data_IF_829750625087
#
_entry.id   IF_829750625087
#
_cell.length_a   1.000
_cell.length_b   1.000
_cell.length_c   1.000
_cell.angle_alpha   90.00
_cell.angle_beta   90.00
_cell.angle_gamma   90.00
#
_symmetry.space_group_name_H-M   'P 1'
#
loop_
_entity.id
_entity.type
_entity.pdbx_description
1 polymer ?
#
# COMPACT_ATOMS: atom_id res chain seq x y z
N UNK A 1 26.16 17.20 -16.88
CA UNK A 1 25.35 16.14 -16.52
C UNK A 1 24.37 15.89 -16.59
N UNK A 2 24.02 15.38 -17.41
CA UNK A 2 22.46 14.69 -17.73
C UNK A 2 21.93 14.09 -16.81
N UNK A 3 20.71 14.68 -16.16
CA UNK A 3 19.80 13.09 -15.41
C UNK A 3 18.64 13.05 -15.86
N UNK A 4 18.23 11.82 -16.34
CA UNK A 4 16.77 10.95 -17.13
C UNK A 4 16.36 11.28 -15.84
N UNK A 5 14.84 11.64 -16.04
CA UNK A 5 14.13 10.99 -15.19
C UNK A 5 13.04 10.37 -15.95
N UNK A 6 12.98 8.90 -15.57
CA UNK A 6 12.31 8.11 -16.47
C UNK A 6 11.19 8.05 -15.44
N UNK A 7 10.13 8.83 -16.04
CA UNK A 7 8.87 8.87 -15.56
C UNK A 7 7.96 7.61 -16.11
N UNK A 8 7.43 6.62 -15.22
CA UNK A 8 6.62 5.67 -15.96
C UNK A 8 4.90 6.20 -16.13
N UNK A 9 4.50 6.61 -17.52
CA UNK A 9 3.77 6.54 -18.22
C UNK A 9 2.88 5.57 -18.53
N UNK A 10 1.81 5.37 -18.08
CA UNK A 10 0.70 4.51 -18.20
C UNK A 10 -0.46 4.93 -19.02
N UNK A 11 -0.61 4.03 -20.07
CA UNK A 11 -1.83 4.65 -20.85
C UNK A 11 -3.41 4.92 -20.72
N UNK A 12 -3.73 6.23 -20.64
CA UNK A 12 -4.86 6.28 -20.56
C UNK A 12 -5.63 6.00 -22.21
N UNK A 13 -7.01 5.15 -22.33
CA UNK A 13 -7.12 4.51 -23.45
C UNK A 13 -8.96 5.68 -24.00
N UNK A 14 -8.17 6.50 -24.18
CA UNK A 14 -9.53 7.31 -24.74
C UNK A 14 -10.42 6.81 -26.10
N UNK A 15 -11.62 6.24 -25.56
CA UNK A 15 -12.67 5.95 -26.97
C UNK A 15 -13.77 6.67 -26.84
N UNK A 16 -13.43 7.88 -27.55
CA UNK A 16 -14.59 9.05 -28.05
C UNK A 16 -14.98 8.35 -29.65
N UNK A 17 -16.09 7.77 -29.37
CA UNK A 17 -16.96 7.54 -30.32
C UNK A 17 -18.42 8.45 -31.30
N UNK A 18 -17.90 8.93 -32.11
CA UNK A 18 -19.10 10.23 -32.44
C UNK A 18 -20.21 9.86 -33.94
N UNK A 19 -21.32 10.04 -33.60
CA UNK A 19 -22.31 9.53 -33.93
C UNK A 19 -22.76 10.07 -35.40
N UNK A 20 -23.28 8.74 -36.61
CA UNK A 20 -23.79 9.47 -37.68
C UNK A 20 -24.61 8.94 -37.91
N UNK A 21 -25.53 9.13 -38.71
CA UNK A 21 -27.00 8.43 -39.47
C UNK A 21 -27.51 8.29 -40.59
N UNK A 22 -27.93 7.33 -40.72
CA UNK A 22 -28.68 6.96 -42.68
C UNK A 22 -28.94 5.60 -43.15
N UNK A 23 -29.91 5.11 -44.09
CA UNK A 23 -30.99 5.34 -43.41
C UNK A 23 -31.10 3.71 -44.74
N UNK A 24 -32.51 2.76 -43.77
CA UNK A 24 -33.56 2.19 -43.67
C UNK A 24 -33.44 1.68 -45.68
N UNK A 25 -33.65 0.31 -45.53
CA UNK A 25 -35.06 -0.37 -46.65
C UNK A 25 -35.51 -1.77 -46.19
N UNK A 26 -36.39 -2.15 -45.60
CA UNK A 26 -37.48 -3.39 -45.65
C UNK A 26 -36.96 -4.60 -45.52
N UNK A 27 -38.09 -5.43 -44.61
CA UNK A 27 -39.09 -6.00 -45.30
C UNK A 27 -39.81 -7.26 -44.45
N UNK A 28 -40.56 -7.50 -43.89
CA UNK A 28 -41.47 -8.06 -43.38
C UNK A 28 -41.51 -9.23 -41.86
N UNK A 29 -42.30 -9.13 -40.78
CA UNK A 29 -43.33 -9.86 -40.70
C UNK A 29 -42.80 -10.94 -39.64
N UNK A 30 -42.86 -10.84 -38.52
CA UNK A 30 -43.81 -11.70 -37.96
C UNK A 30 -44.17 -11.63 -36.13
N UNK A 31 -45.09 -12.04 -35.64
CA UNK A 31 -45.40 -12.15 -34.09
C UNK A 31 -44.86 -12.54 -33.27
N UNK A 32 -45.00 -12.24 -31.61
CA UNK A 32 -45.10 -12.97 -30.90
C UNK A 32 -44.23 -12.90 -29.28
N UNK A 33 -44.92 -12.71 -28.48
CA UNK A 33 -44.19 -12.84 -26.52
C UNK A 33 -43.53 -11.88 -25.74
N UNK A 34 -44.55 -11.71 -25.38
CA UNK A 34 -43.75 -10.56 -24.01
C UNK A 34 -42.71 -11.48 -23.10
N UNK A 35 -41.76 -10.94 -22.59
CA UNK A 35 -40.62 -11.42 -22.03
C UNK A 35 -40.15 -10.42 -21.29
N UNK A 36 -40.54 -10.25 -20.03
CA UNK A 36 -40.29 -9.28 -18.64
C UNK A 36 -38.45 -9.64 -18.72
N UNK A 37 -37.90 -9.02 -18.75
CA UNK A 37 -36.49 -8.50 -18.24
C UNK A 37 -36.71 -8.53 -16.64
N UNK A 38 -36.18 -9.33 -16.14
CA UNK A 38 -35.77 -9.62 -14.59
C UNK A 38 -34.17 -9.30 -14.93
N UNK A 39 -33.89 -8.12 -14.06
CA UNK A 39 -32.47 -7.51 -13.98
C UNK A 39 -31.98 -8.07 -12.85
N UNK A 40 -31.47 -9.28 -13.22
CA UNK A 40 -30.61 -9.98 -11.80
C UNK A 40 -29.24 -8.98 -11.63
N UNK A 41 -29.01 -8.16 -10.80
CA UNK A 41 -28.28 -7.43 -10.23
C UNK A 41 -27.38 -8.73 -9.46
N UNK A 42 -26.34 -8.82 -10.48
CA UNK A 42 -24.54 -9.91 -9.32
C UNK A 42 -23.97 -9.05 -9.17
N UNK A 43 -24.25 -8.67 -7.64
CA UNK A 43 -23.31 -8.56 -6.48
C UNK A 43 -21.87 -9.46 -6.76
N UNK A 44 -21.45 -8.86 -7.63
CA UNK A 44 -20.02 -10.06 -7.77
C UNK A 44 -19.23 -9.54 -6.86
N UNK A 45 -18.82 -10.23 -5.81
CA UNK A 45 -17.64 -10.59 -4.58
C UNK A 45 -16.56 -9.61 -5.34
N UNK A 46 -16.88 -7.98 -4.99
CA UNK A 46 -15.83 -7.30 -4.92
C UNK A 46 -14.91 -6.96 -3.90
N UNK A 47 -15.48 -7.79 -2.45
CA UNK A 47 -14.49 -7.41 -1.28
C UNK A 47 -13.37 -7.86 -1.19
N UNK A 48 -12.56 -8.98 -1.77
CA UNK A 48 -11.43 -9.61 -1.80
C UNK A 48 -10.37 -8.41 -2.30
N UNK A 49 -10.95 -8.09 -3.59
CA UNK A 49 -9.95 -7.57 -4.41
C UNK A 49 -9.45 -6.12 -4.15
N UNK A 50 -10.61 -5.41 -3.37
CA UNK A 50 -10.63 -4.44 -2.48
C UNK A 50 -9.39 -4.12 -1.33
N UNK A 51 -9.46 -5.20 -0.42
CA UNK A 51 -8.99 -5.41 0.68
C UNK A 51 -7.54 -5.27 0.72
N UNK A 52 -7.10 -5.80 -0.74
CA UNK A 52 -5.30 -6.00 -0.71
C UNK A 52 -4.86 -4.85 -1.39
N UNK A 53 -6.01 -4.14 -2.08
CA UNK A 53 -5.11 -3.18 -2.56
C UNK A 53 -5.41 -1.97 -2.11
N UNK A 54 -6.19 -1.65 -0.47
CA UNK A 54 -6.47 -0.87 0.32
C UNK A 54 -4.92 -0.91 1.60
N UNK A 55 -4.91 -2.53 1.80
CA UNK A 55 -3.99 -2.82 2.41
C UNK A 55 -2.59 -2.25 1.84
N UNK A 56 -2.08 -2.32 0.66
CA UNK A 56 -1.24 -2.35 0.06
C UNK A 56 -1.03 -0.71 0.09
N UNK A 57 -1.89 0.12 -0.03
CA UNK A 57 -2.07 1.69 -0.22
C UNK A 57 -1.84 2.26 1.11
N UNK A 58 -2.67 1.93 2.21
CA UNK A 58 -1.93 1.62 3.53
C UNK A 58 -0.51 1.51 4.05
N UNK A 59 0.02 0.36 3.13
CA UNK A 59 1.95 0.22 3.83
C UNK A 59 2.12 1.49 3.07
N UNK A 60 1.83 1.73 1.79
CA UNK A 60 2.79 3.12 1.28
C UNK A 60 2.50 4.60 2.02
N UNK A 61 1.52 4.39 2.82
CA UNK A 61 1.40 6.21 3.49
C UNK A 61 2.09 5.62 4.56
N UNK A 62 2.23 5.09 5.36
CA UNK A 62 3.40 4.87 6.41
C UNK A 62 4.73 4.66 5.98
N UNK A 63 4.74 4.57 4.84
CA UNK A 63 6.34 4.78 4.27
C UNK A 63 6.78 5.82 4.35
N UNK A 64 5.53 6.47 3.02
CA UNK A 64 5.23 8.20 3.10
C UNK A 64 6.01 8.97 4.10
N UNK A 65 4.76 8.79 5.46
CA UNK A 65 5.17 9.34 6.40
C UNK A 65 6.20 9.06 7.23
N UNK A 66 7.15 8.39 6.88
CA UNK A 66 8.41 8.11 7.77
C UNK A 66 9.13 8.80 6.95
N UNK A 67 9.25 8.95 5.87
CA UNK A 67 10.68 8.81 4.72
C UNK A 67 10.68 10.57 5.14
N UNK A 68 10.91 11.44 6.04
CA UNK A 68 11.61 12.58 6.03
C UNK A 68 12.00 13.24 7.38
N UNK A 69 11.91 12.01 8.20
CA UNK A 69 11.73 11.76 9.44
C UNK A 69 13.01 11.52 9.85
N UNK A 70 14.07 11.03 9.43
CA UNK A 70 15.61 10.61 9.38
C UNK A 70 15.17 9.76 10.82
N UNK A 71 14.57 8.48 10.33
CA UNK A 71 14.00 7.50 11.18
C UNK A 71 13.28 8.11 12.86
N UNK A 72 12.79 9.22 12.73
CA UNK A 72 12.26 9.71 13.52
C UNK A 72 12.99 10.95 14.39
N UNK A 73 14.54 10.98 14.08
CA UNK A 73 15.37 12.27 15.06
C UNK A 73 14.96 13.55 14.35
N UNK A 74 14.42 14.10 13.64
CA UNK A 74 13.64 15.21 13.06
C UNK A 74 12.00 15.24 13.00
N UNK A 75 11.61 13.83 13.39
CA UNK A 75 9.96 14.24 13.29
C UNK A 75 9.54 15.22 14.48
N UNK A 76 8.55 16.13 13.67
CA UNK A 76 7.98 17.27 14.70
C UNK A 76 6.70 16.82 15.47
N UNK A 77 6.14 16.74 15.92
CA UNK A 77 4.57 16.08 16.95
C UNK A 77 3.85 16.26 15.96
N UNK A 78 3.18 16.75 15.38
CA UNK A 78 2.35 16.82 14.17
C UNK A 78 2.25 15.72 13.19
N UNK A 79 4.20 15.34 12.76
CA UNK A 79 4.98 14.55 11.89
C UNK A 79 4.33 12.74 12.48
N UNK A 80 4.77 12.73 13.85
CA UNK A 80 4.66 11.99 14.85
C UNK A 80 3.09 11.38 14.96
N UNK A 81 2.36 12.33 15.00
CA UNK A 81 0.71 12.53 15.39
C UNK A 81 0.16 11.70 14.16
N UNK A 82 1.03 11.82 12.36
CA UNK A 82 0.55 11.81 11.26
C UNK A 82 1.08 9.89 11.34
N UNK A 83 2.17 9.50 11.62
CA UNK A 83 2.75 8.21 11.45
C UNK A 83 1.73 7.65 12.39
N UNK A 84 1.73 8.10 13.54
CA UNK A 84 0.66 7.26 14.39
C UNK A 84 -0.71 6.42 14.29
N UNK A 85 -1.32 7.12 13.29
CA UNK A 85 -2.61 7.39 12.60
C UNK A 85 -2.36 6.45 11.58
N UNK A 86 -1.12 6.46 10.77
CA UNK A 86 -0.96 6.02 9.71
C UNK A 86 -0.85 4.37 9.97
N UNK A 87 0.13 4.14 11.19
CA UNK A 87 0.21 2.64 11.96
C UNK A 87 -1.20 2.17 12.19
N UNK A 88 -2.36 3.05 12.52
CA UNK A 88 -3.47 2.66 13.83
C UNK A 88 -4.38 2.36 11.98
N UNK A 89 -4.38 2.68 11.46
CA UNK A 89 -4.88 2.70 10.15
C UNK A 89 -4.26 1.23 9.41
N UNK A 90 -3.26 0.96 9.54
CA UNK A 90 -2.59 -0.12 8.67
C UNK A 90 -3.28 -1.41 9.59
N UNK A 91 -2.72 -1.22 11.11
CA UNK A 91 -3.49 -2.53 11.99
C UNK A 91 -4.81 -2.91 11.64
N UNK A 92 -5.49 -1.42 11.40
CA UNK A 92 -7.17 -1.86 11.21
C UNK A 92 -7.34 -2.43 10.01
N UNK A 93 -6.73 -2.47 8.86
CA UNK A 93 -6.43 -3.37 8.04
C UNK A 93 -6.12 -4.72 7.82
N UNK A 94 -5.41 -5.26 8.85
CA UNK A 94 -5.06 -6.54 8.95
C UNK A 94 -6.14 -7.58 10.08
N UNK A 95 -7.17 -7.60 8.86
CA UNK A 95 -8.52 -8.92 9.16
C UNK A 95 -8.23 -10.12 9.11
N UNK A 96 -6.80 -10.51 8.67
CA UNK A 96 -6.31 -11.71 8.06
C UNK A 96 -6.03 -12.43 8.68
N UNK A 97 -5.98 -14.06 8.69
CA UNK A 97 -5.61 -14.76 9.76
C UNK A 97 -4.13 -14.30 10.43
N UNK A 98 -3.58 -15.20 11.61
CA UNK A 98 -2.76 -14.49 12.60
C UNK A 98 -1.50 -14.55 11.51
N UNK A 99 -0.48 -13.62 11.62
CA UNK A 99 0.61 -13.39 10.98
C UNK A 99 1.46 -14.95 11.31
N UNK A 100 2.00 -15.32 10.06
CA UNK A 100 2.53 -16.73 10.45
C UNK A 100 4.09 -16.05 10.78
N UNK A 101 4.28 -16.91 11.90
CA UNK A 101 5.85 -16.07 12.42
C UNK A 101 6.82 -16.78 11.21
N UNK A 102 6.67 -17.66 11.15
CA UNK A 102 7.89 -18.30 9.91
C UNK A 102 7.93 -17.43 8.69
N UNK A 103 7.26 -16.28 8.22
CA UNK A 103 7.32 -15.36 7.52
C UNK A 103 8.09 -14.01 8.10
N UNK A 104 8.24 -14.15 9.35
CA UNK A 104 9.22 -13.12 10.00
C UNK A 104 10.43 -13.16 10.21
N UNK A 105 11.02 -14.62 9.71
CA UNK A 105 12.45 -14.89 9.89
C UNK A 105 13.01 -14.39 8.96
N UNK A 106 14.37 -13.76 9.61
CA UNK A 106 15.04 -13.05 9.24
C UNK A 106 15.60 -11.50 9.06
N UNK A 107 16.41 -10.89 8.88
CA UNK A 107 17.00 -9.54 9.13
C UNK A 107 16.09 -8.34 8.70
N UNK A 108 15.80 -8.03 9.77
CA UNK A 108 14.91 -6.80 9.51
C UNK A 108 15.77 -5.58 9.36
N UNK A 109 15.45 -4.38 9.07
CA UNK A 109 16.00 -3.31 8.67
C UNK A 109 14.69 -2.34 9.60
N UNK A 110 15.33 -1.71 10.99
CA UNK A 110 14.41 -0.75 10.95
C UNK A 110 14.21 0.55 10.52
N UNK A 111 12.77 1.26 10.14
CA UNK A 111 12.42 1.94 9.12
C UNK A 111 12.15 3.50 10.16
N UNK A 112 11.67 3.32 11.09
CA UNK A 112 11.34 4.67 12.21
C UNK A 112 11.47 4.23 13.56
N UNK A 113 11.45 4.66 14.25
CA UNK A 113 11.33 4.52 15.92
C UNK A 113 11.47 6.47 16.60
N UNK A 114 10.30 5.74 17.48
CA UNK A 114 10.05 6.45 18.73
C UNK A 114 11.14 6.98 19.62
N UNK A 115 11.38 6.07 20.24
CA UNK A 115 12.56 5.35 21.34
C UNK A 115 13.63 6.00 21.17
N UNK A 116 13.27 6.97 22.86
CA UNK A 116 14.63 7.85 22.80
C UNK A 116 15.50 7.94 23.02
N UNK A 117 16.13 6.95 23.71
CA UNK A 117 17.26 5.88 23.78
C UNK A 117 17.83 5.52 22.69
N UNK A 118 17.47 5.17 21.84
CA UNK A 118 18.04 4.94 19.82
C UNK A 118 18.23 6.17 19.19
N UNK A 119 17.21 7.54 19.62
CA UNK A 119 16.87 8.83 19.15
C UNK A 119 18.12 9.47 19.52
N UNK A 120 18.59 9.62 20.51
CA UNK A 120 19.92 9.70 21.77
C UNK A 120 21.17 9.51 20.57
N UNK A 121 21.43 8.22 20.15
CA UNK A 121 22.61 7.62 19.53
C UNK A 121 22.30 8.05 18.17
N UNK A 122 21.44 8.14 17.17
CA UNK A 122 21.27 8.91 16.10
C UNK A 122 21.40 10.73 16.06
N UNK A 123 20.82 10.84 17.39
CA UNK A 123 21.51 13.01 17.01
C UNK A 123 22.93 12.47 17.38
N UNK A 124 23.58 11.97 18.41
CA UNK A 124 25.31 11.69 18.57
C UNK A 124 25.81 11.65 17.42
N UNK A 125 25.32 10.66 16.45
CA UNK A 125 26.02 10.63 14.60
C UNK A 125 25.75 11.13 13.81
N UNK A 126 24.87 12.10 14.15
CA UNK A 126 24.31 13.53 13.54
C UNK A 126 25.28 14.86 14.11
N UNK A 127 26.05 14.63 15.02
CA UNK A 127 27.13 15.40 15.60
C UNK A 127 28.67 15.55 15.88
N UNK A 128 28.42 14.05 16.19
CA UNK A 128 30.32 13.96 16.20
C UNK A 128 30.79 12.99 14.64
N UNK A 129 31.34 13.58 14.34
CA UNK A 129 31.95 13.33 13.05
C UNK A 129 32.96 11.99 12.89
N UNK A 130 33.07 11.61 13.65
CA UNK A 130 33.35 10.18 14.07
C UNK A 130 32.72 8.84 14.35
N UNK A 131 31.25 9.17 14.59
CA UNK A 131 30.28 8.24 15.36
C UNK A 131 29.60 8.37 14.00
N UNK A 132 28.86 6.86 12.88
CA UNK A 132 28.06 7.48 12.00
C UNK A 132 26.86 6.23 12.50
N UNK A 133 25.72 6.25 12.73
CA UNK A 133 25.04 5.35 12.64
C UNK A 133 24.42 4.27 11.03
N UNK A 134 24.71 3.13 11.26
CA UNK A 134 24.70 2.71 9.83
C UNK A 134 23.67 2.03 9.59
N UNK A 135 23.19 0.68 9.32
CA UNK A 135 22.20 -0.14 9.12
C UNK A 135 21.76 -0.41 10.80
N UNK A 136 20.62 -0.01 11.44
CA UNK A 136 20.04 -0.82 12.33
C UNK A 136 19.27 -2.15 12.18
N UNK A 137 19.69 -3.26 12.56
CA UNK A 137 18.83 -4.58 12.34
C UNK A 137 18.38 -5.18 13.51
N UNK A 138 17.52 -5.54 13.17
CA UNK A 138 16.59 -6.34 14.14
C UNK A 138 16.50 -7.75 13.07
N UNK A 139 17.20 -9.01 13.62
CA UNK A 139 17.21 -10.54 13.96
C UNK A 139 16.06 -10.99 14.41
N UNK A 140 15.18 -11.51 13.62
CA UNK A 140 13.87 -12.52 14.09
C UNK A 140 13.91 -13.67 13.49
N UNK A 141 14.14 -14.34 14.87
CA UNK A 141 14.06 -15.91 14.66
C UNK A 141 13.23 -16.96 15.17
N UNK A 142 12.60 -17.80 14.83
CA UNK A 142 11.48 -18.74 15.21
C UNK A 142 12.24 -20.02 16.25
N UNK A 143 12.19 -19.87 17.34
CA UNK A 143 12.78 -20.80 18.35
C UNK A 143 11.86 -22.41 18.17
N UNK A 144 12.49 -22.85 16.82
CA UNK A 144 11.80 -24.18 16.82
C UNK A 144 12.38 -24.98 18.25
N UNK A 145 11.36 -25.54 18.46
CA UNK A 145 11.62 -26.02 19.90
C UNK A 145 12.35 -27.20 19.61
N UNK A 146 13.50 -27.45 20.24
CA UNK A 146 14.33 -28.79 20.25
C UNK A 146 14.97 -29.78 21.46
N UNK A 147 13.10 -30.32 21.77
CA UNK A 147 12.48 -31.09 22.73
C UNK A 147 13.44 -32.02 22.05
N UNK A 148 15.28 -32.85 22.58
CA UNK A 148 15.71 -33.84 22.16
C UNK A 148 14.93 -34.62 23.20
#
# INVERSE_FOLDING_TARGET
MNVALSTFLYPVSLSRGRSKSKPDLNYSRKLSTHKKFSCSVTLATQTAQVSGFDLENKKHDVLRAVQDTQRGLVASADQRSTIEEALVSLEGCNIGPPMDLDQLDGTWRLQYTSASDVLVLLESAARLPFFQVGRIIKVFFQLRGRLA
#
